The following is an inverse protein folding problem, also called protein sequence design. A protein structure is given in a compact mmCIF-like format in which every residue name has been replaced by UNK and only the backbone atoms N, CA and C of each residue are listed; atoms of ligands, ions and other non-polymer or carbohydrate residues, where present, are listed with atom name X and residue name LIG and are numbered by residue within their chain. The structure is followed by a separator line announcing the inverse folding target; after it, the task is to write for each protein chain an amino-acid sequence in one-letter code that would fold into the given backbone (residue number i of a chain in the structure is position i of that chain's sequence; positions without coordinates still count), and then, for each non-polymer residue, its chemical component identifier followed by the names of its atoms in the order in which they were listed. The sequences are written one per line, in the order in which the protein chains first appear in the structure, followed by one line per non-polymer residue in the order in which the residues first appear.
data_IF_469730990712
#
_entry.id   IF_469730990712
#
_cell.length_a   1.000
_cell.length_b   1.000
_cell.length_c   1.000
_cell.angle_alpha   90.00
_cell.angle_beta   90.00
_cell.angle_gamma   90.00
#
_symmetry.space_group_name_H-M   'P 1'
#
loop_
_entity.id
_entity.type
_entity.pdbx_description
1 polymer ?
#
# COMPACT_ATOMS: atom_id res chain seq x y z
N UNK A 1 -15.78 -51.82 -2.94
CA UNK A 1 -15.26 -51.01 -3.56
C UNK A 1 -15.12 -50.04 -4.80
N UNK A 2 -16.62 -49.03 -4.69
CA UNK A 2 -17.09 -48.64 -5.96
C UNK A 2 -16.37 -47.23 -6.77
N UNK A 3 -15.73 -47.87 -7.89
CA UNK A 3 -14.91 -46.62 -8.85
C UNK A 3 -16.03 -45.34 -8.73
N UNK A 4 -15.34 -44.44 -8.50
CA UNK A 4 -16.02 -43.44 -8.45
C UNK A 4 -15.85 -42.82 -10.36
N UNK A 5 -16.64 -42.79 -11.05
CA UNK A 5 -16.68 -42.36 -12.26
C UNK A 5 -15.84 -40.80 -12.61
N UNK A 6 -14.68 -40.77 -12.72
CA UNK A 6 -14.08 -39.46 -13.51
C UNK A 6 -14.94 -39.11 -14.43
N UNK A 7 -15.60 -38.09 -13.87
CA UNK A 7 -16.53 -37.10 -15.24
C UNK A 7 -15.40 -36.41 -16.09
N UNK A 8 -15.25 -37.36 -17.36
CA UNK A 8 -14.72 -36.40 -18.16
C UNK A 8 -15.91 -35.40 -19.02
N UNK A 9 -16.45 -34.79 -17.67
CA UNK A 9 -17.00 -33.76 -18.61
C UNK A 9 -16.08 -32.62 -19.12
N UNK A 10 -16.04 -33.15 -21.30
CA UNK A 10 -15.53 -32.20 -22.12
C UNK A 10 -15.90 -31.00 -21.47
N UNK A 11 -15.39 -29.86 -20.23
CA UNK A 11 -15.32 -28.79 -19.88
C UNK A 11 -15.56 -27.68 -21.57
N UNK A 12 -16.79 -27.22 -21.94
CA UNK A 12 -17.11 -26.66 -23.46
C UNK A 12 -15.90 -25.19 -23.49
N UNK A 13 -15.14 -25.19 -23.95
CA UNK A 13 -14.02 -24.22 -24.10
C UNK A 13 -14.60 -22.66 -23.37
N UNK A 14 -14.78 -22.83 -22.07
CA UNK A 14 -15.37 -21.24 -22.01
C UNK A 14 -14.97 -20.06 -22.94
N UNK A 15 -15.85 -19.25 -23.24
CA UNK A 15 -15.59 -18.06 -24.66
C UNK A 15 -15.71 -17.08 -23.96
N UNK A 16 -14.41 -16.48 -23.63
CA UNK A 16 -14.25 -15.54 -22.83
C UNK A 16 -15.04 -14.04 -23.62
N UNK A 17 -15.86 -13.56 -23.88
CA UNK A 17 -16.06 -12.35 -24.80
C UNK A 17 -15.85 -11.04 -24.01
N UNK A 18 -15.55 -10.44 -25.08
CA UNK A 18 -15.30 -8.62 -25.26
C UNK A 18 -15.77 -8.27 -23.96
N UNK A 19 -16.88 -8.35 -24.24
CA UNK A 19 -17.92 -6.87 -23.19
C UNK A 19 -18.34 -7.81 -21.89
N UNK A 20 -18.29 -9.03 -21.46
CA UNK A 20 -17.80 -9.87 -20.47
C UNK A 20 -16.20 -8.97 -19.29
N UNK A 21 -15.19 -9.10 -19.94
CA UNK A 21 -14.30 -8.83 -19.68
C UNK A 21 -14.22 -7.41 -18.85
N UNK A 22 -15.03 -6.09 -20.27
CA UNK A 22 -15.40 -4.88 -20.07
C UNK A 22 -15.93 -4.87 -18.84
N UNK A 23 -17.76 -5.86 -18.28
CA UNK A 23 -18.50 -5.50 -17.46
C UNK A 23 -17.72 -5.88 -15.87
N UNK A 24 -17.02 -6.71 -16.27
CA UNK A 24 -15.93 -7.13 -15.11
C UNK A 24 -15.23 -6.34 -14.49
N UNK A 25 -14.57 -5.18 -15.63
CA UNK A 25 -13.39 -4.53 -15.07
C UNK A 25 -13.90 -3.43 -14.37
N UNK A 26 -14.82 -3.10 -14.90
CA UNK A 26 -15.90 -1.84 -13.77
C UNK A 26 -16.02 -2.25 -11.76
N UNK A 27 -15.28 -1.01 -11.44
CA UNK A 27 -15.42 -1.55 -9.99
C UNK A 27 -14.57 -2.92 -9.49
N UNK A 28 -13.39 -3.56 -9.88
CA UNK A 28 -12.38 -4.26 -9.97
C UNK A 28 -11.48 -3.65 -9.10
N UNK A 29 -11.16 -2.48 -9.29
CA UNK A 29 -9.89 -1.66 -8.94
C UNK A 29 -8.80 -2.18 -10.28
N UNK A 30 -9.27 -3.04 -11.18
CA UNK A 30 -8.18 -3.01 -12.21
C UNK A 30 -7.89 -4.41 -11.44
N UNK A 31 -8.11 -5.04 -10.77
CA UNK A 31 -7.50 -6.08 -10.03
C UNK A 31 -7.49 -7.35 -10.68
N UNK A 32 -6.50 -8.12 -11.25
CA UNK A 32 -6.59 -9.24 -12.17
C UNK A 32 -7.73 -10.26 -11.96
N UNK A 33 -6.99 -11.23 -10.49
CA UNK A 33 -8.02 -12.11 -10.14
C UNK A 33 -9.32 -11.72 -9.54
N UNK A 34 -9.72 -10.33 -9.51
CA UNK A 34 -11.04 -10.21 -9.19
C UNK A 34 -11.77 -10.20 -10.78
N UNK A 35 -11.67 -9.71 -11.66
CA UNK A 35 -11.85 -9.48 -12.94
C UNK A 35 -11.72 -10.95 -13.48
N UNK A 36 -10.76 -11.87 -13.08
CA UNK A 36 -10.80 -13.52 -13.30
C UNK A 36 -12.28 -14.22 -12.76
N UNK A 37 -12.05 -14.03 -11.38
CA UNK A 37 -13.46 -14.13 -10.56
C UNK A 37 -14.75 -13.82 -11.00
N UNK A 38 -14.88 -12.87 -11.48
CA UNK A 38 -16.06 -12.33 -11.62
C UNK A 38 -16.18 -13.14 -13.69
N UNK A 39 -15.28 -13.45 -14.23
CA UNK A 39 -15.11 -13.53 -15.31
C UNK A 39 -15.65 -15.14 -15.00
N UNK A 40 -15.62 -15.92 -13.96
CA UNK A 40 -15.55 -17.24 -14.04
C UNK A 40 -14.04 -18.27 -14.62
N UNK A 41 -12.77 -17.31 -14.65
CA UNK A 41 -11.71 -17.99 -15.73
C UNK A 41 -10.74 -17.90 -14.56
N UNK A 42 -9.55 -18.51 -14.98
CA UNK A 42 -8.82 -18.88 -14.83
C UNK A 42 -8.12 -17.29 -14.73
N UNK A 43 -7.47 -16.49 -14.08
CA UNK A 43 -6.51 -15.06 -14.31
C UNK A 43 -5.34 -15.10 -15.17
N UNK A 44 -4.46 -16.42 -15.74
CA UNK A 44 -4.04 -16.45 -17.29
C UNK A 44 -5.00 -16.28 -18.48
N UNK A 45 -5.81 -16.41 -18.33
CA UNK A 45 -6.57 -16.32 -19.26
C UNK A 45 -7.31 -14.78 -19.69
N UNK A 46 -7.33 -14.50 -18.56
CA UNK A 46 -7.49 -12.53 -18.58
C UNK A 46 -6.61 -11.95 -18.87
N UNK A 47 -5.41 -12.41 -18.49
CA UNK A 47 -3.55 -11.63 -19.24
C UNK A 47 -3.53 -11.91 -20.51
N UNK A 48 -4.39 -13.16 -21.00
CA UNK A 48 -3.85 -13.67 -22.63
C UNK A 48 -5.40 -12.56 -23.42
N UNK A 49 -6.38 -12.23 -22.40
CA UNK A 49 -7.35 -11.31 -23.30
C UNK A 49 -6.89 -9.71 -22.96
N UNK A 50 -6.18 -9.69 -22.69
CA UNK A 50 -5.35 -8.22 -22.24
C UNK A 50 -4.39 -8.14 -23.57
N UNK A 51 -3.96 -9.16 -23.73
CA UNK A 51 -2.74 -8.68 -24.96
C UNK A 51 -3.55 -9.21 -26.27
N UNK A 52 -4.56 -9.36 -26.52
CA UNK A 52 -5.52 -10.08 -27.84
C UNK A 52 -5.22 -8.48 -28.71
N UNK A 53 -5.31 -9.07 -29.79
CA UNK A 53 -4.75 -8.09 -30.97
C UNK A 53 -6.63 -7.55 -31.28
N UNK A 54 -6.93 -6.48 -31.21
CA UNK A 54 -8.36 -5.93 -31.33
C UNK A 54 -9.26 -5.51 -30.25
N UNK A 55 -8.17 -6.02 -28.99
CA UNK A 55 -8.82 -5.70 -27.63
C UNK A 55 -8.21 -4.48 -26.64
N UNK A 56 -7.82 -3.92 -27.27
CA UNK A 56 -6.65 -3.07 -26.54
C UNK A 56 -7.26 -1.78 -25.71
N UNK A 57 -8.63 -1.65 -25.80
CA UNK A 57 -9.73 -0.64 -24.99
C UNK A 57 -10.23 -1.41 -23.74
N UNK A 58 -9.95 -2.51 -23.37
CA UNK A 58 -9.97 -3.63 -22.33
C UNK A 58 -8.86 -3.56 -21.54
N UNK A 59 -7.40 -3.30 -21.76
CA UNK A 59 -6.18 -2.89 -21.15
C UNK A 59 -6.44 -1.31 -20.83
N UNK A 60 -6.72 -0.55 -21.72
CA UNK A 60 -7.01 1.19 -21.04
C UNK A 60 -7.84 1.14 -20.34
N UNK A 61 -9.28 0.20 -20.11
CA UNK A 61 -10.10 0.25 -19.02
C UNK A 61 -10.01 -0.28 -17.57
N UNK A 62 -8.73 -1.06 -17.57
CA UNK A 62 -8.50 -1.88 -17.05
C UNK A 62 -7.48 -0.64 -15.72
N UNK A 63 -6.77 -0.30 -16.81
CA UNK A 63 -5.72 1.37 -16.35
C UNK A 63 -6.42 2.23 -16.02
N UNK A 64 -7.26 3.06 -16.65
CA UNK A 64 -8.40 4.06 -16.09
C UNK A 64 -8.97 3.20 -14.70
N UNK A 65 -9.44 2.14 -14.55
CA UNK A 65 -10.56 1.55 -13.19
C UNK A 65 -8.78 1.67 -12.16
N UNK A 66 -7.56 1.36 -12.29
CA UNK A 66 -6.28 1.05 -11.66
C UNK A 66 -6.57 2.43 -11.07
N UNK A 67 -5.94 3.54 -12.03
CA UNK A 67 -5.60 5.33 -11.43
C UNK A 67 -6.94 5.08 -10.37
N UNK A 68 -8.44 5.53 -11.14
CA UNK A 68 -9.14 5.60 -10.30
C UNK A 68 -8.84 5.49 -8.50
N UNK A 69 -8.96 3.78 -8.47
CA UNK A 69 -8.30 3.45 -7.26
C UNK A 69 -7.49 3.86 -6.26
N UNK A 70 -6.21 4.08 -7.19
CA UNK A 70 -5.26 5.01 -6.94
C UNK A 70 -5.30 6.52 -6.43
N UNK A 71 -6.09 6.99 -7.28
CA UNK A 71 -6.99 8.52 -7.05
C UNK A 71 -7.70 8.64 -5.02
N UNK A 72 -8.99 7.29 -5.35
CA UNK A 72 -9.20 6.65 -4.20
C UNK A 72 -8.46 6.71 -2.50
N UNK A 73 -7.38 5.50 -2.81
CA UNK A 73 -6.32 5.61 -2.11
C UNK A 73 -5.70 6.84 -1.59
N UNK A 74 -5.24 8.08 -2.85
CA UNK A 74 -5.09 9.16 -2.28
C UNK A 74 -5.41 9.95 -1.34
N UNK A 75 -6.64 9.80 -1.63
CA UNK A 75 -7.94 10.44 -0.63
C UNK A 75 -8.33 10.48 0.47
N UNK A 76 -7.92 8.95 0.67
CA UNK A 76 -7.91 8.03 2.11
C UNK A 76 -7.21 8.71 2.89
N UNK A 77 -5.62 8.67 2.36
CA UNK A 77 -4.09 9.11 2.92
C UNK A 77 -4.49 10.75 3.51
N UNK A 78 -4.92 11.09 2.39
CA UNK A 78 -5.22 12.60 2.60
C UNK A 78 -6.15 13.11 4.30
N UNK A 79 -7.02 12.05 3.66
CA UNK A 79 -8.27 12.39 4.90
C UNK A 79 -7.87 11.95 6.54
N UNK A 80 -6.85 10.94 6.49
CA UNK A 80 -6.16 10.60 7.53
C UNK A 80 -5.23 11.64 7.84
N UNK A 81 -4.98 12.59 7.35
CA UNK A 81 -4.06 13.44 7.83
C UNK A 81 -5.06 14.61 8.19
N UNK A 82 -5.64 15.36 7.10
CA UNK A 82 -6.82 16.06 8.05
C UNK A 82 -7.29 16.01 9.13
N UNK A 83 -8.10 14.93 9.06
CA UNK A 83 -9.19 14.49 10.08
C UNK A 83 -8.21 14.13 11.46
N UNK A 84 -7.13 14.53 11.42
CA UNK A 84 -6.22 13.40 12.79
C UNK A 84 -6.81 12.27 13.45
N UNK A 85 -7.26 10.81 12.45
CA UNK A 85 -8.04 10.55 12.83
C UNK A 85 -7.57 9.27 14.38
N UNK A 86 -7.99 8.84 15.09
CA UNK A 86 -7.84 8.55 16.81
C UNK A 86 -6.88 7.62 16.69
N UNK A 87 -6.32 6.91 15.38
CA UNK A 87 -4.81 5.72 15.60
C UNK A 87 -3.28 6.51 14.84
N UNK A 88 -2.72 7.23 15.96
CA UNK A 88 -1.74 8.04 15.75
C UNK A 88 -0.66 7.23 14.73
N UNK A 89 -0.34 5.93 15.30
CA UNK A 89 0.61 5.07 14.42
C UNK A 89 0.25 4.37 13.47
N UNK A 90 -0.89 4.94 12.94
CA UNK A 90 -1.52 4.64 11.38
C UNK A 90 -1.05 6.06 10.78
N UNK A 91 -1.62 7.05 11.11
CA UNK A 91 -1.36 8.45 10.72
C UNK A 91 0.60 8.93 10.34
N UNK A 92 0.67 8.44 11.70
CA UNK A 92 2.68 8.46 11.20
C UNK A 92 3.02 7.38 10.50
N UNK A 93 2.75 6.57 10.37
CA UNK A 93 2.93 5.03 9.50
C UNK A 93 2.84 5.76 7.54
N UNK A 94 1.39 6.41 7.46
CA UNK A 94 0.75 7.30 6.48
C UNK A 94 2.02 8.24 5.75
N UNK A 95 2.33 8.75 7.13
CA UNK A 95 2.69 10.25 6.66
C UNK A 95 4.88 9.52 6.22
N UNK A 96 5.04 9.15 7.12
CA UNK A 96 6.30 8.35 6.04
C UNK A 96 6.28 8.19 4.93
N UNK A 97 5.51 6.85 4.35
CA UNK A 97 5.24 6.59 3.31
C UNK A 97 5.33 7.94 2.31
N UNK A 98 4.30 8.80 2.51
CA UNK A 98 3.79 10.16 1.61
C UNK A 98 4.94 10.75 1.65
N UNK A 99 5.51 10.77 2.82
CA UNK A 99 6.86 11.70 2.77
C UNK A 99 7.93 11.30 1.91
N UNK A 100 7.98 10.10 1.94
CA UNK A 100 9.21 9.58 1.30
C UNK A 100 8.97 9.36 -0.66
N UNK A 101 8.16 9.37 -0.50
CA UNK A 101 7.18 9.28 -2.16
C UNK A 101 7.19 10.63 -2.54
N UNK A 102 6.52 11.25 -1.87
CA UNK A 102 6.40 13.17 -2.80
C UNK A 102 7.27 14.43 -2.19
N UNK A 103 8.08 13.78 -1.01
CA UNK A 103 8.86 15.01 -0.25
C UNK A 103 10.41 13.80 -0.36
N UNK A 104 10.73 13.32 -1.53
CA UNK A 104 11.58 13.45 -1.80
C UNK A 104 12.75 13.97 -1.67
N UNK A 105 12.66 15.02 -2.49
CA UNK A 105 13.20 16.25 -2.64
C UNK A 105 14.03 17.14 -1.28
N UNK A 106 13.00 16.79 -0.24
CA UNK A 106 13.22 17.52 1.17
C UNK A 106 13.84 16.57 2.12
N UNK A 107 14.83 15.68 1.12
CA UNK A 107 15.26 14.85 2.48
C UNK A 107 14.60 13.29 2.75
N UNK A 108 13.95 13.38 3.11
CA UNK A 108 12.47 11.70 3.57
C UNK A 108 12.33 10.66 2.42
N UNK A 109 13.16 10.67 1.43
CA UNK A 109 13.22 9.51 0.96
C UNK A 109 14.12 8.37 1.65
N UNK A 110 14.05 7.04 1.17
CA UNK A 110 14.96 5.95 1.73
C UNK A 110 16.65 6.31 1.89
N UNK A 111 16.63 6.67 2.87
CA UNK A 111 18.22 6.99 2.66
C UNK A 111 19.07 5.20 2.68
N UNK A 112 19.52 5.67 1.34
CA UNK A 112 19.98 4.24 0.21
C UNK A 112 21.71 4.25 1.64
N UNK A 113 21.34 3.17 1.99
CA UNK A 113 23.07 3.07 2.38
C UNK A 113 23.97 2.86 1.51
N UNK A 114 24.90 3.28 0.71
CA UNK A 114 26.03 3.24 -0.05
C UNK A 114 26.71 2.42 0.52
N UNK A 115 26.19 1.24 0.20
CA UNK A 115 27.22 -0.01 0.86
C UNK A 115 28.69 0.07 -0.01
N UNK A 116 29.20 0.40 0.61
CA UNK A 116 31.09 -0.37 0.23
C UNK A 116 30.57 -1.69 0.22
N UNK A 117 31.40 -2.27 -0.64
CA UNK A 117 31.08 -3.58 -1.09
C UNK A 117 30.98 -5.09 0.07
N UNK A 118 30.24 -5.91 -0.01
CA UNK A 118 29.93 -7.08 0.57
C UNK A 118 29.89 -7.10 2.23
N UNK A 119 28.55 -7.82 2.29
CA UNK A 119 28.30 -8.98 2.76
C UNK A 119 26.80 -9.61 2.48
N UNK A 120 26.82 -10.79 1.78
CA UNK A 120 25.83 -11.66 1.90
C UNK A 120 25.71 -12.42 3.25
N UNK A 121 24.48 -11.84 3.99
CA UNK A 121 23.84 -13.48 4.81
C UNK A 121 22.68 -12.70 4.89
N UNK A 122 21.66 -14.11 4.65
CA UNK A 122 20.43 -14.04 5.32
C UNK A 122 19.98 -14.32 6.90
N UNK A 123 19.01 -13.46 7.47
CA UNK A 123 18.48 -13.91 8.41
C UNK A 123 18.34 -12.89 9.38
N UNK A 124 16.54 -12.59 9.72
CA UNK A 124 15.93 -11.21 10.25
C UNK A 124 16.80 -10.86 11.60
N UNK A 125 16.66 -10.30 11.84
CA UNK A 125 16.59 -9.27 13.67
C UNK A 125 16.05 -7.84 12.82
N UNK A 126 15.23 -7.83 14.20
CA UNK A 126 14.45 -6.45 14.05
C UNK A 126 15.52 -5.02 13.70
N UNK A 127 14.76 -4.59 12.94
CA UNK A 127 15.10 -3.10 12.60
C UNK A 127 15.26 -2.29 13.85
N UNK A 128 16.61 -1.41 14.55
CA UNK A 128 15.88 -0.43 15.60
C UNK A 128 15.24 0.39 15.12
N UNK A 129 14.60 1.18 16.10
CA UNK A 129 13.45 2.02 15.97
C UNK A 129 14.84 3.55 15.34
N UNK A 130 14.45 3.65 13.68
CA UNK A 130 15.40 4.65 12.92
C UNK A 130 14.25 5.96 14.00
N UNK A 131 15.92 6.69 14.36
CA UNK A 131 15.86 8.15 14.94
C UNK A 131 15.80 8.96 13.85
N UNK A 132 14.75 9.87 13.47
CA UNK A 132 14.70 10.91 12.14
C UNK A 132 15.42 12.11 13.23
N UNK A 133 16.13 12.54 12.64
CA UNK A 133 17.53 13.42 12.88
C UNK A 133 16.42 14.62 12.84
N UNK A 134 16.30 15.55 14.09
CA UNK A 134 15.10 16.39 14.25
C UNK A 134 15.62 17.46 12.82
N UNK A 135 16.78 17.64 12.31
CA UNK A 135 17.03 18.42 11.62
C UNK A 135 16.09 18.81 10.09
N UNK A 136 15.88 18.00 10.21
CA UNK A 136 14.65 17.99 8.70
C UNK A 136 13.22 18.69 8.95
N UNK A 137 13.14 18.96 10.17
CA UNK A 137 11.86 19.26 10.12
C UNK A 137 12.08 20.57 10.33
N UNK A 138 10.73 21.32 9.88
CA UNK A 138 10.53 23.03 10.35
C UNK A 138 10.63 23.21 11.43
N UNK A 139 11.15 24.96 11.82
CA UNK A 139 11.34 25.43 12.88
C UNK A 139 10.22 25.28 13.71
N UNK A 140 8.86 25.75 12.97
CA UNK A 140 7.93 25.65 14.23
C UNK A 140 7.32 23.98 14.60
N UNK A 141 7.72 23.18 13.47
CA UNK A 141 7.45 21.67 14.09
C UNK A 141 8.50 21.03 15.44
N UNK A 142 9.55 21.47 14.64
CA UNK A 142 10.41 21.85 16.05
C UNK A 142 10.51 21.97 17.24
N UNK A 143 10.32 23.55 17.05
CA UNK A 143 9.40 23.92 18.45
C UNK A 143 8.28 22.91 19.37
N UNK A 144 7.27 23.09 18.83
CA UNK A 144 5.69 21.98 18.98
C UNK A 144 6.68 20.89 20.11
N UNK A 145 7.42 19.94 19.34
CA UNK A 145 7.91 18.84 19.74
C UNK A 145 8.58 19.24 21.19
N UNK A 146 9.60 19.94 21.24
CA UNK A 146 10.32 20.63 22.09
C UNK A 146 9.64 21.24 23.34
N UNK A 147 8.18 22.03 23.14
CA UNK A 147 7.59 22.26 24.15
C UNK A 147 6.51 20.51 24.69
N UNK A 148 6.23 19.93 23.87
CA UNK A 148 5.93 18.46 24.43
C UNK A 148 6.44 17.64 25.21
N UNK A 149 7.91 17.69 24.84
CA UNK A 149 8.61 16.54 25.88
C UNK A 149 8.77 17.69 27.20
N UNK A 150 9.14 18.89 27.10
CA UNK A 150 9.21 19.65 28.12
C UNK A 150 8.15 19.35 29.33
N UNK A 151 6.70 19.42 28.47
CA UNK A 151 5.33 19.31 29.37
C UNK A 151 5.69 18.06 30.35
N UNK A 152 5.87 16.97 29.26
CA UNK A 152 6.01 15.10 29.50
C UNK A 152 6.95 14.75 31.10
N UNK A 153 8.23 16.37 30.89
CA UNK A 153 9.36 15.71 31.66
C UNK A 153 8.19 16.38 33.01
N UNK A 154 7.44 18.03 32.86
CA UNK A 154 6.86 17.87 34.37
C UNK A 154 6.37 17.43 34.69
N UNK A 155 5.52 16.66 34.06
CA UNK A 155 4.40 16.05 34.58
C UNK A 155 4.95 14.57 35.75
N UNK A 156 6.24 13.74 35.03
CA UNK A 156 6.72 12.88 35.57
C UNK A 156 8.09 13.23 36.77
N UNK A 157 8.17 14.59 36.99
CA UNK A 157 8.96 15.26 38.22
C UNK A 157 7.87 15.16 39.48
N UNK A 158 7.14 15.38 38.85
CA UNK A 158 5.64 15.96 40.09
C UNK A 158 5.24 14.06 40.92
N UNK A 159 5.39 13.45 39.88
CA UNK A 159 4.86 12.35 40.45
C UNK A 159 5.80 11.47 41.30
N UNK A 160 7.34 12.05 41.14
CA UNK A 160 8.52 11.06 41.71
C UNK A 160 8.20 11.91 43.16
N UNK A 161 7.97 13.36 43.13
CA UNK A 161 8.02 14.11 44.44
C UNK A 161 6.77 13.76 45.33
N UNK A 162 5.57 13.34 45.01
CA UNK A 162 4.31 12.55 45.37
C UNK A 162 4.42 11.40 46.27
N UNK A 163 5.38 10.82 45.82
CA UNK A 163 5.82 9.45 46.26
C UNK A 163 6.83 9.48 47.02
N UNK A 164 7.66 10.39 47.97
CA UNK A 164 8.42 10.09 48.94
C UNK A 164 7.74 11.05 50.42
#
# INVERSE_FOLDING_TARGET
MARNPSSNMRRRPYKLTRNKVLKAIRGSGGILSEIARRCGVHTSTVTDALRRKGWEDIESARLAELESTADLAEAVIIETFERRQANPALASQNARWFLSRKARDRGYGDARAIGTERDHAPGGAGTPPEVVPIECLSLETRRKILEELEAVGKHNKHNDEAAR
#
